data_IF_441891815069
#
_entry.id   IF_441891815069
#
_cell.length_a   1.000
_cell.length_b   1.000
_cell.length_c   1.000
_cell.angle_alpha   90.00
_cell.angle_beta   90.00
_cell.angle_gamma   90.00
#
_symmetry.space_group_name_H-M   'P 1'
#
loop_
_entity.id
_entity.type
_entity.pdbx_description
1 polymer ?
#
# COMPACT_ATOMS: atom_id res chain seq x y z
N UNK A 1 14.28 4.63 8.61
CA UNK A 1 14.27 5.06 7.88
C UNK A 1 15.44 5.10 6.83
N UNK A 2 15.43 3.97 5.95
CA UNK A 2 16.07 4.02 4.47
C UNK A 2 15.38 4.97 3.90
N UNK A 3 14.13 4.94 4.51
CA UNK A 3 12.49 5.45 3.10
C UNK A 3 12.43 7.14 3.57
N UNK A 4 13.15 7.36 4.26
CA UNK A 4 13.74 9.25 4.60
C UNK A 4 13.71 9.99 3.62
N UNK A 5 12.86 11.08 3.02
CA UNK A 5 13.22 11.85 2.43
C UNK A 5 12.15 11.16 0.80
N UNK A 6 11.92 9.92 1.21
CA UNK A 6 11.22 9.36 -0.03
C UNK A 6 9.66 9.29 0.34
N UNK A 7 8.25 9.77 -0.70
CA UNK A 7 6.74 9.59 -0.26
C UNK A 7 6.43 8.27 -0.25
N UNK A 8 5.70 7.57 0.85
CA UNK A 8 5.63 6.33 1.34
C UNK A 8 4.15 6.07 0.96
N UNK A 9 3.60 5.65 -0.01
CA UNK A 9 2.38 4.75 0.23
C UNK A 9 2.05 3.67 0.71
N UNK A 10 1.19 2.93 2.15
CA UNK A 10 1.12 1.89 2.38
C UNK A 10 0.26 1.19 2.17
N UNK A 11 0.04 0.50 1.34
CA UNK A 11 -0.77 -0.56 0.88
C UNK A 11 -0.97 -1.82 2.08
N UNK A 12 -2.03 -1.73 2.73
CA UNK A 12 -2.71 -2.88 3.52
C UNK A 12 -3.46 -3.44 2.92
N UNK A 13 -3.02 -4.79 3.29
CA UNK A 13 -3.91 -6.23 2.52
C UNK A 13 -3.70 -7.23 2.83
N UNK A 14 -3.86 -7.84 2.50
CA UNK A 14 -4.28 -9.72 2.94
C UNK A 14 -3.98 -10.66 1.66
N UNK A 15 -3.70 -11.91 2.05
CA UNK A 15 -3.70 -12.73 0.92
C UNK A 15 -5.21 -13.05 1.12
N UNK A 16 -5.90 -12.84 1.69
CA UNK A 16 -7.54 -13.58 1.70
C UNK A 16 -8.16 -12.37 1.40
N UNK A 17 -7.89 -11.44 0.87
CA UNK A 17 -8.96 -10.06 0.57
C UNK A 17 -8.69 -10.18 -1.03
N UNK A 18 -10.03 -10.36 -1.49
CA UNK A 18 -10.66 -10.31 -2.84
C UNK A 18 -10.24 -9.07 -3.65
N UNK A 19 -10.82 -7.98 -2.88
CA UNK A 19 -10.75 -6.44 -3.18
C UNK A 19 -9.16 -6.06 -3.39
N UNK A 20 -8.43 -6.21 -2.16
CA UNK A 20 -6.89 -6.16 -2.85
C UNK A 20 -6.59 -6.59 -3.45
N UNK A 21 -6.91 -7.71 -3.97
CA UNK A 21 -6.15 -8.32 -5.57
C UNK A 21 -6.62 -7.73 -6.80
N UNK A 22 -7.88 -7.42 -6.74
CA UNK A 22 -8.59 -6.45 -7.91
C UNK A 22 -7.42 -5.27 -8.28
N UNK A 23 -7.52 -4.73 -6.97
CA UNK A 23 -5.94 -3.32 -7.06
C UNK A 23 -5.08 -3.75 -7.32
N UNK A 24 -4.10 -4.88 -7.10
CA UNK A 24 -3.17 -5.21 -7.69
C UNK A 24 -3.21 -5.61 -9.34
N UNK A 25 -4.11 -6.31 -9.52
CA UNK A 25 -4.23 -6.43 -11.28
C UNK A 25 -4.64 -5.01 -11.92
N UNK A 26 -5.22 -3.90 -11.18
CA UNK A 26 -5.81 -3.02 -11.85
C UNK A 26 -4.68 -2.26 -12.37
N UNK A 27 -3.49 -1.94 -11.12
CA UNK A 27 -2.32 -1.82 -11.13
C UNK A 27 -1.18 -2.16 -12.16
N UNK A 28 -1.22 -3.17 -11.94
CA UNK A 28 -0.26 -4.06 -13.14
C UNK A 28 -1.17 -4.39 -14.41
N UNK A 29 -1.78 -4.02 -14.65
CA UNK A 29 -2.61 -4.20 -16.21
C UNK A 29 -2.72 -2.98 -16.96
N UNK A 30 -2.24 -1.67 -16.36
CA UNK A 30 -2.41 -0.29 -16.58
C UNK A 30 -1.24 0.82 -16.30
N UNK A 31 0.27 0.12 -16.89
CA UNK A 31 1.27 0.97 -17.21
C UNK A 31 1.45 1.95 -17.03
N UNK A 32 0.23 2.41 -18.48
CA UNK A 32 0.26 3.61 -19.39
C UNK A 32 0.03 4.78 -18.06
N UNK A 33 -1.38 4.47 -16.98
CA UNK A 33 -1.71 5.25 -16.07
C UNK A 33 -0.53 5.59 -14.78
N UNK A 34 0.43 4.53 -14.05
CA UNK A 34 0.68 4.68 -13.50
C UNK A 34 2.29 5.14 -13.36
N UNK A 35 2.77 4.39 -14.40
CA UNK A 35 4.35 5.14 -14.94
C UNK A 35 4.70 5.90 -15.99
N UNK A 36 5.79 6.18 -15.53
CA UNK A 36 6.29 7.49 -16.18
C UNK A 36 5.70 9.27 -15.77
N UNK A 37 5.12 9.31 -15.03
CA UNK A 37 4.28 10.38 -14.44
C UNK A 37 5.41 11.48 -13.71
N UNK A 38 6.39 11.26 -13.05
CA UNK A 38 7.12 12.08 -12.97
C UNK A 38 7.22 12.08 -11.50
N UNK A 39 5.97 11.15 -10.89
CA UNK A 39 5.94 10.45 -9.52
C UNK A 39 7.03 10.15 -8.75
N UNK A 40 7.58 10.27 -7.75
CA UNK A 40 8.00 9.40 -6.78
C UNK A 40 7.79 8.96 -5.44
N UNK A 41 7.77 7.64 -5.49
CA UNK A 41 6.55 7.24 -4.10
C UNK A 41 7.01 5.87 -4.09
N UNK A 42 7.29 5.38 -2.81
CA UNK A 42 7.85 4.08 -2.91
C UNK A 42 6.82 3.17 -2.10
N UNK A 43 6.55 2.37 -2.43
CA UNK A 43 5.11 1.40 -2.18
C UNK A 43 5.44 0.38 -1.15
N UNK A 44 4.73 0.37 0.78
CA UNK A 44 4.92 -0.55 1.31
C UNK A 44 3.73 -1.27 1.53
N UNK A 45 4.34 -2.37 1.63
CA UNK A 45 2.93 -3.30 1.36
C UNK A 45 3.04 -3.91 3.04
N UNK A 46 1.66 -3.29 3.44
CA UNK A 46 2.04 -4.01 5.23
C UNK A 46 0.35 -5.33 5.22
N UNK A 47 1.13 -6.68 5.39
CA UNK A 47 -0.15 -7.46 4.95
C UNK A 47 -0.61 -7.81 6.62
N UNK A 48 -1.84 -8.35 6.99
CA UNK A 48 -2.45 -7.93 8.27
C UNK A 48 -2.82 -9.87 7.94
N UNK A 49 -2.10 -10.76 7.16
CA UNK A 49 -2.45 -11.79 7.21
C UNK A 49 -1.64 -12.47 8.99
N UNK A 50 -2.41 -13.73 9.02
CA UNK A 50 -1.92 -14.02 9.95
C UNK A 50 -0.57 -15.33 10.17
N UNK A 51 0.70 -15.62 10.74
CA UNK A 51 1.85 -16.09 10.87
C UNK A 51 1.20 -17.33 10.02
N UNK A 52 0.27 -18.23 10.44
CA UNK A 52 -0.11 -19.38 9.67
C UNK A 52 -0.21 -19.42 8.17
N UNK A 53 -0.64 -18.29 7.66
CA UNK A 53 -0.59 -17.63 6.29
C UNK A 53 0.87 -17.30 5.63
N UNK A 54 1.95 -17.21 6.37
CA UNK A 54 3.15 -16.83 5.75
C UNK A 54 3.65 -17.12 4.31
N UNK A 55 3.42 -18.43 3.95
CA UNK A 55 3.61 -19.15 3.04
C UNK A 55 2.81 -18.71 1.62
N UNK A 56 1.12 -18.85 2.08
CA UNK A 56 0.73 -18.03 0.98
C UNK A 56 1.17 -16.30 0.43
N UNK A 57 1.54 -15.89 1.82
CA UNK A 57 2.04 -14.25 1.72
C UNK A 57 3.18 -14.10 0.66
N UNK A 58 3.75 -14.91 1.11
CA UNK A 58 5.34 -14.81 -0.01
C UNK A 58 4.97 -14.99 -1.43
N UNK A 59 3.91 -16.56 -2.04
CA UNK A 59 3.40 -17.01 -3.17
C UNK A 59 2.94 -15.69 -3.79
N UNK A 60 1.68 -14.82 -2.72
CA UNK A 60 1.02 -13.69 -3.72
C UNK A 60 2.11 -12.47 -3.83
N UNK A 61 3.04 -12.33 -3.38
CA UNK A 61 4.18 -11.14 -3.52
C UNK A 61 4.73 -11.68 -4.83
N UNK A 62 4.63 -12.59 -5.42
CA UNK A 62 5.55 -13.00 -6.86
C UNK A 62 4.20 -13.14 -7.40
N UNK A 63 3.68 -13.75 -7.43
CA UNK A 63 2.38 -14.16 -8.25
C UNK A 63 1.55 -12.62 -8.69
N UNK A 64 1.50 -11.67 -8.13
CA UNK A 64 1.01 -10.38 -8.09
C UNK A 64 1.86 -9.21 -8.41
N UNK A 65 3.10 -9.71 -8.76
CA UNK A 65 4.31 -9.26 -9.08
C UNK A 65 4.69 -7.92 -8.13
N UNK A 66 4.44 -7.81 -7.15
CA UNK A 66 4.16 -6.61 -6.02
C UNK A 66 5.60 -6.15 -5.83
N UNK A 67 5.96 -5.11 -6.55
CA UNK A 67 7.31 -4.58 -6.06
C UNK A 67 7.39 -3.89 -5.08
N UNK A 68 8.62 -2.98 -4.74
CA UNK A 68 8.39 -2.17 -2.96
C UNK A 68 8.81 -2.98 -1.48
N UNK A 69 8.53 -2.79 -0.83
CA UNK A 69 8.98 -3.10 0.43
C UNK A 69 7.56 -3.97 0.89
N UNK A 70 7.81 -5.01 1.73
CA UNK A 70 7.14 -6.20 1.90
C UNK A 70 7.36 -6.29 3.78
N UNK A 71 5.96 -6.32 4.54
CA UNK A 71 6.06 -6.46 5.51
C UNK A 71 4.29 -7.39 6.35
N UNK A 72 5.18 -8.15 7.21
CA UNK A 72 3.90 -8.65 8.12
C UNK A 72 4.18 -8.31 9.26
N UNK A 73 3.55 -7.50 9.77
CA UNK A 73 3.75 -7.64 11.57
C UNK A 73 3.08 -8.66 12.25
N UNK A 74 3.07 -8.72 13.59
CA UNK A 74 2.52 -10.16 14.86
C UNK A 74 1.37 -9.24 14.84
N UNK A 75 0.73 -10.64 15.19
CA UNK A 75 -0.86 -10.23 15.08
C UNK A 75 -1.07 -9.08 16.08
N UNK A 76 -0.69 -9.15 18.17
CA UNK A 76 -0.83 -8.42 18.55
C UNK A 76 -0.20 -6.90 17.97
N UNK A 77 0.83 -6.14 17.25
CA UNK A 77 1.19 -5.03 17.47
C UNK A 77 -0.07 -4.70 15.86
N UNK A 78 0.11 -5.68 14.95
CA UNK A 78 -0.93 -5.35 13.53
C UNK A 78 -2.26 -4.67 14.15
N UNK A 79 -2.76 -5.37 15.28
CA UNK A 79 -4.60 -5.02 16.00
C UNK A 79 -4.39 -3.51 16.57
N UNK A 80 -2.98 -3.16 17.59
CA UNK A 80 -2.87 -2.04 17.66
C UNK A 80 -2.62 -1.28 17.00
N UNK A 81 -2.34 -1.08 15.52
CA UNK A 81 -1.69 -0.29 14.35
C UNK A 81 -3.08 0.06 13.91
N UNK A 82 -3.74 -0.69 13.67
CA UNK A 82 -5.21 -0.49 12.45
C UNK A 82 -5.95 -0.13 13.50
N UNK A 83 -6.03 -0.42 14.71
CA UNK A 83 -7.10 0.11 15.46
C UNK A 83 -6.54 2.14 15.73
N UNK A 84 -5.23 2.28 15.48
CA UNK A 84 -4.49 3.06 16.05
C UNK A 84 -4.92 4.41 14.31
N UNK A 85 -4.39 3.59 13.82
CA UNK A 85 -4.93 4.45 12.08
C UNK A 85 -6.36 4.53 11.76
N UNK A 86 -7.54 3.77 12.91
CA UNK A 86 -8.73 3.56 12.01
C UNK A 86 -8.96 3.28 10.95
N UNK A 87 -8.21 2.06 10.47
CA UNK A 87 -9.04 1.49 9.46
C UNK A 87 -9.87 0.39 9.49
N UNK A 88 -11.01 0.23 8.87
CA UNK A 88 -12.30 -0.31 9.40
C UNK A 88 -11.96 -1.70 8.05
N UNK A 89 -11.01 -1.78 7.03
CA UNK A 89 -11.34 -2.88 6.03
C UNK A 89 -9.86 -3.02 5.45
N UNK A 90 -10.02 -3.53 4.39
CA UNK A 90 -8.96 -3.39 3.31
C UNK A 90 -9.54 -3.75 2.07
N UNK A 91 -8.70 -3.09 0.77
CA UNK A 91 -7.61 -2.56 0.83
C UNK A 91 -7.87 -1.42 1.88
N UNK A 92 -6.35 -0.70 2.22
CA UNK A 92 -6.79 0.33 2.91
C UNK A 92 -5.70 1.14 2.49
N UNK A 93 -5.28 2.67 2.39
CA UNK A 93 -4.16 3.11 1.72
C UNK A 93 -3.69 4.47 2.52
N UNK A 94 -2.59 4.43 3.08
CA UNK A 94 -2.16 5.74 3.81
C UNK A 94 -0.75 6.40 3.02
N UNK A 95 -0.59 7.49 3.14
CA UNK A 95 0.37 8.15 2.64
C UNK A 95 1.32 9.31 3.81
N UNK A 96 2.44 8.73 3.67
CA UNK A 96 3.73 9.29 4.90
C UNK A 96 4.54 10.46 3.86
N UNK A 97 4.04 11.18 3.82
CA UNK A 97 5.43 12.29 2.97
C UNK A 97 6.89 12.14 3.22
N UNK A 98 7.43 12.52 1.95
CA UNK A 98 9.25 12.69 2.27
C UNK A 98 9.83 13.40 3.56
N UNK A 99 8.72 14.02 4.65
CA UNK A 99 9.56 14.67 5.63
C UNK A 99 9.00 13.43 6.48
N UNK A 100 8.62 12.36 6.47
CA UNK A 100 8.02 11.62 7.97
C UNK A 100 6.35 11.78 8.06
N UNK A 101 6.21 12.95 7.64
CA UNK A 101 4.34 13.66 7.99
C UNK A 101 3.87 12.55 7.84
N UNK A 102 2.80 12.16 8.28
CA UNK A 102 1.21 11.21 7.53
C UNK A 102 0.40 12.43 7.25
N UNK A 103 0.21 12.25 5.80
CA UNK A 103 -0.71 13.22 4.94
C UNK A 103 -2.26 12.96 5.05
N UNK A 104 -2.53 11.56 4.55
CA UNK A 104 -3.32 11.03 4.76
C UNK A 104 -3.69 9.46 5.04
N UNK A 105 -5.18 9.55 5.89
CA UNK A 105 -5.16 8.26 6.43
C UNK A 105 -6.65 7.15 5.45
N UNK A 106 -6.55 7.93 4.71
CA UNK A 106 -7.31 7.12 3.59
C UNK A 106 -7.26 7.20 2.47
N UNK A 107 -6.48 7.02 1.34
CA UNK A 107 -5.93 7.55 0.36
C UNK A 107 -6.84 7.21 -0.59
N UNK A 108 -6.53 7.54 -1.96
CA UNK A 108 -7.44 6.30 -2.81
C UNK A 108 -6.47 5.62 -3.48
N UNK A 109 -7.81 4.39 -4.23
CA UNK A 109 -6.90 2.82 -4.53
C UNK A 109 -6.90 3.29 -6.01
N UNK A 110 -5.91 2.58 -6.52
CA UNK A 110 -5.45 2.84 -7.94
C UNK A 110 -6.30 2.65 -8.97
N UNK A 111 -7.56 1.72 -8.44
CA UNK A 111 -8.82 2.31 -9.61
C UNK A 111 -9.40 2.69 -9.94
N UNK A 112 -9.32 4.06 -8.91
CA UNK A 112 -9.73 4.95 -8.84
C UNK A 112 -8.30 6.33 -8.85
N UNK A 113 -8.08 5.86 -10.25
CA UNK A 113 -6.55 6.52 -11.13
C UNK A 113 -6.66 8.19 -10.45
N UNK A 114 -7.92 8.82 -11.50
CA UNK A 114 -7.43 10.10 -11.19
C UNK A 114 -7.16 10.78 -9.82
N UNK A 115 -7.90 10.00 -8.83
CA UNK A 115 -7.51 10.98 -7.40
C UNK A 115 -6.45 10.68 -7.08
N UNK A 116 -6.41 8.91 -7.21
CA UNK A 116 -4.92 8.67 -6.33
C UNK A 116 -3.49 9.37 -7.22
N UNK A 117 -3.44 9.63 -8.73
CA UNK A 117 -2.70 10.42 -9.29
C UNK A 117 -2.34 11.44 -8.46
N UNK A 118 -3.48 12.38 -8.78
CA UNK A 118 -3.77 13.52 -8.00
C UNK A 118 -3.17 14.02 -6.26
N UNK A 119 -3.90 12.79 -5.55
CA UNK A 119 -3.50 13.01 -4.56
C UNK A 119 -1.55 12.88 -3.99
N UNK A 120 -1.34 11.78 -5.12
CA UNK A 120 0.26 11.64 -4.81
C UNK A 120 0.74 13.03 -5.13
N UNK A 121 0.51 13.38 -6.46
CA UNK A 121 1.11 15.18 -7.29
C UNK A 121 0.99 16.13 -5.77
N UNK A 122 -0.24 15.98 -5.79
CA UNK A 122 -0.27 17.44 -4.03
C UNK A 122 0.82 17.45 -2.94
N UNK A 123 0.84 15.78 -2.35
CA UNK A 123 1.47 15.77 -0.93
C UNK A 123 2.83 15.35 -1.74
N UNK A 124 3.15 15.15 -2.94
CA UNK A 124 5.02 14.82 -3.64
C UNK A 124 5.38 16.44 -3.81
N UNK A 125 5.11 17.73 -4.15
CA UNK A 125 5.25 18.78 -3.75
C UNK A 125 5.43 19.44 -3.08
#
# INVERSE_FOLDING_TARGET
>A
DNAKGTLLLIDFWATWCGPCKIEFDFYNQHPEIFQNRGLKYEKVFLSIDEEKDFGKWKIDIQKYSLGGLHYIIKDSKMSDLIKYLQINGIPHYIIIDKDGVLRSLDAPRPSNFQQYILTLKDIGT
#
